data_IF_234403220766
#
_entry.id   IF_234403220766
#
_cell.length_a   1.000
_cell.length_b   1.000
_cell.length_c   1.000
_cell.angle_alpha   90.00
_cell.angle_beta   90.00
_cell.angle_gamma   90.00
#
_symmetry.space_group_name_H-M   'P 1'
#
loop_
_entity.id
_entity.type
_entity.pdbx_description
1 polymer ?
#
# COMPACT_ATOMS: atom_id res chain seq x y z
N UNK A 1 12.25 -30.45 -17.45
CA UNK A 1 13.08 -31.60 -16.33
C UNK A 1 11.76 -32.31 -15.95
N UNK A 2 10.87 -33.02 -16.35
CA UNK A 2 9.62 -33.56 -15.58
C UNK A 2 10.11 -34.01 -13.84
N UNK A 3 9.53 -33.34 -12.96
CA UNK A 3 9.19 -33.71 -11.72
C UNK A 3 8.03 -33.61 -11.34
N UNK A 4 7.46 -34.83 -11.58
CA UNK A 4 6.07 -35.16 -11.04
C UNK A 4 6.24 -35.19 -9.68
N UNK A 5 5.29 -33.83 -9.24
CA UNK A 5 4.93 -33.66 -8.14
C UNK A 5 4.02 -34.92 -7.63
N UNK A 6 4.24 -35.75 -6.57
CA UNK A 6 3.22 -37.01 -6.17
C UNK A 6 2.21 -35.96 -5.44
N UNK A 7 0.92 -36.34 -6.15
CA UNK A 7 -0.77 -35.37 -5.97
C UNK A 7 -0.98 -36.06 -4.28
N UNK A 8 -0.11 -36.10 -3.74
CA UNK A 8 -0.55 -36.99 -2.22
C UNK A 8 -0.03 -35.93 -1.52
N UNK A 9 0.69 -34.97 -2.17
CA UNK A 9 1.65 -33.51 -1.42
C UNK A 9 1.01 -32.77 -1.31
N UNK A 10 0.10 -32.32 -2.56
CA UNK A 10 -0.51 -30.98 -2.54
C UNK A 10 -2.15 -31.17 -1.60
N UNK A 11 -2.74 -32.42 -1.15
CA UNK A 11 -3.61 -32.43 0.04
C UNK A 11 -2.96 -31.95 1.04
N UNK A 12 -1.78 -32.16 1.35
CA UNK A 12 -1.28 -31.43 2.46
C UNK A 12 -1.07 -29.83 2.65
N UNK A 13 -1.35 -29.08 1.64
CA UNK A 13 -1.00 -27.59 1.09
C UNK A 13 -2.30 -27.00 1.44
N UNK A 14 -3.55 -27.30 1.04
CA UNK A 14 -4.84 -26.70 1.02
C UNK A 14 -5.17 -26.43 2.43
N UNK A 15 -5.11 -25.00 2.92
CA UNK A 15 -5.76 -24.08 3.20
C UNK A 15 -5.99 -23.22 2.93
N UNK A 16 -7.46 -23.35 2.33
CA UNK A 16 -7.99 -21.85 1.37
C UNK A 16 -8.47 -20.79 2.29
N UNK A 17 -7.83 -19.36 2.61
CA UNK A 17 -8.69 -18.15 2.79
C UNK A 17 -9.73 -18.24 2.61
N UNK A 18 -10.76 -18.57 2.98
CA UNK A 18 -12.03 -17.96 2.66
C UNK A 18 -12.05 -16.38 4.25
N UNK A 19 -12.11 -15.72 3.92
CA UNK A 19 -13.26 -14.83 4.76
C UNK A 19 -14.13 -15.45 5.59
N UNK A 20 -13.55 -15.85 7.20
CA UNK A 20 -14.39 -16.07 8.19
C UNK A 20 -13.71 -17.43 8.34
N UNK A 21 -12.93 -17.56 9.63
CA UNK A 21 -12.32 -18.31 10.59
C UNK A 21 -12.79 -19.41 10.32
N UNK A 22 -12.22 -20.70 9.85
CA UNK A 22 -12.57 -21.65 10.50
C UNK A 22 -10.93 -22.59 10.86
N UNK A 23 -10.85 -22.67 12.12
CA UNK A 23 -10.22 -23.01 12.75
C UNK A 23 -10.39 -24.53 12.86
N UNK A 24 -9.43 -25.28 11.87
CA UNK A 24 -9.57 -26.62 11.83
C UNK A 24 -7.79 -27.02 12.63
N UNK A 25 -7.21 -26.84 13.57
CA UNK A 25 -6.13 -27.21 14.00
C UNK A 25 -5.96 -28.80 13.73
N UNK A 26 -5.11 -28.91 13.25
CA UNK A 26 -4.08 -29.86 12.78
C UNK A 26 -3.00 -29.71 13.37
N UNK A 27 -2.69 -30.12 14.72
CA UNK A 27 -1.52 -29.75 15.61
C UNK A 27 -0.37 -30.44 15.68
N UNK A 28 -0.07 -31.20 14.58
CA UNK A 28 1.37 -31.07 14.83
C UNK A 28 2.32 -31.85 13.25
N UNK A 29 1.88 -30.11 12.97
CA UNK A 29 3.03 -29.59 11.42
C UNK A 29 2.96 -28.58 11.40
N UNK A 30 3.71 -27.74 11.82
CA UNK A 30 4.11 -26.13 11.21
C UNK A 30 5.17 -26.30 9.65
N UNK A 31 3.57 -26.27 8.94
CA UNK A 31 3.97 -26.36 7.90
C UNK A 31 4.92 -25.22 6.94
N UNK A 32 6.07 -25.56 6.68
CA UNK A 32 7.02 -23.80 6.36
C UNK A 32 6.23 -23.08 5.42
N UNK A 33 5.72 -23.62 4.69
CA UNK A 33 4.64 -22.70 3.48
C UNK A 33 3.31 -23.51 3.52
N UNK A 34 3.17 -21.94 2.49
CA UNK A 34 1.30 -21.72 2.41
C UNK A 34 0.98 -22.38 1.24
N UNK A 35 -0.11 -22.36 0.15
CA UNK A 35 -0.39 -22.40 -1.33
C UNK A 35 -1.69 -21.74 -0.99
N UNK A 36 -1.97 -21.07 -2.13
CA UNK A 36 -2.83 -20.52 -2.81
C UNK A 36 -3.15 -20.90 -4.25
N UNK A 37 -4.33 -21.21 -4.54
CA UNK A 37 -4.51 -21.46 -5.83
C UNK A 37 -5.74 -19.59 -6.68
N UNK A 38 -5.16 -19.39 -7.88
CA UNK A 38 -5.74 -18.30 -7.95
C UNK A 38 -5.58 -18.53 -9.76
N UNK A 39 -6.87 -17.84 -10.02
CA UNK A 39 -6.73 -17.86 -11.49
C UNK A 39 -6.15 -17.28 -11.95
N UNK A 40 -5.40 -17.68 -13.80
CA UNK A 40 -3.99 -17.33 -13.92
C UNK A 40 -5.15 -15.24 -14.70
N UNK A 41 -4.47 -14.79 -14.25
CA UNK A 41 -4.98 -13.04 -15.39
C UNK A 41 -3.68 -12.44 -14.97
N UNK A 42 -3.87 -11.53 -15.71
CA UNK A 42 -2.81 -9.62 -15.49
C UNK A 42 -2.26 -9.91 -14.33
N UNK A 43 -3.01 -9.76 -13.32
CA UNK A 43 -2.84 -9.44 -11.59
C UNK A 43 -1.87 -10.49 -10.74
N UNK A 44 -2.67 -11.65 -11.22
CA UNK A 44 -1.68 -13.10 -10.66
C UNK A 44 -0.03 -12.95 -11.60
N UNK A 45 -0.17 -13.22 -12.76
CA UNK A 45 1.35 -13.00 -13.47
C UNK A 45 2.20 -11.69 -13.23
N UNK A 46 1.58 -10.01 -12.70
CA UNK A 46 2.23 -9.20 -12.60
C UNK A 46 2.74 -9.57 -11.07
N UNK A 47 1.71 -10.18 -9.91
CA UNK A 47 2.95 -10.52 -8.36
C UNK A 47 3.40 -11.35 -8.78
N UNK A 48 3.69 -12.15 -9.76
CA UNK A 48 4.70 -13.59 -9.66
C UNK A 48 5.65 -12.74 -10.01
N UNK A 49 5.85 -11.76 -11.48
CA UNK A 49 6.86 -11.27 -12.46
C UNK A 49 7.97 -10.34 -11.09
N UNK A 50 7.29 -9.75 -10.16
CA UNK A 50 7.07 -8.63 -9.21
C UNK A 50 7.82 -9.22 -8.03
N UNK A 51 7.21 -10.48 -8.01
CA UNK A 51 8.00 -11.75 -7.01
C UNK A 51 9.24 -12.00 -7.40
N UNK A 52 9.59 -12.34 -8.33
CA UNK A 52 10.57 -12.61 -8.76
C UNK A 52 12.04 -11.46 -8.59
N UNK A 53 11.65 -10.67 -9.22
CA UNK A 53 12.29 -9.35 -9.37
C UNK A 53 12.70 -9.03 -7.67
N UNK A 54 12.09 -8.95 -6.76
CA UNK A 54 12.26 -8.87 -5.59
C UNK A 54 13.06 -9.61 -5.12
N UNK A 55 13.14 -10.89 -5.36
CA UNK A 55 14.06 -12.28 -4.85
C UNK A 55 15.43 -11.54 -5.03
N UNK A 56 15.46 -11.21 -6.06
CA UNK A 56 16.95 -10.61 -6.50
C UNK A 56 17.84 -10.12 -5.55
N UNK A 57 16.53 -9.22 -4.13
CA UNK A 57 17.49 -8.26 -3.46
C UNK A 57 17.71 -8.92 -2.92
N UNK A 58 19.06 -8.44 -1.84
CA UNK A 58 19.51 -9.25 -1.15
C UNK A 58 18.65 -8.89 0.42
N UNK A 59 18.55 -10.45 1.14
CA UNK A 59 17.69 -9.89 2.37
C UNK A 59 16.44 -9.63 2.53
N UNK A 60 15.52 -9.55 0.72
CA UNK A 60 14.06 -9.41 0.90
C UNK A 60 13.48 -9.81 2.06
N UNK A 61 13.70 -10.90 2.29
CA UNK A 61 12.60 -11.24 3.04
C UNK A 61 12.75 -10.72 4.35
N UNK A 62 13.32 -9.48 4.86
CA UNK A 62 13.41 -8.41 5.59
C UNK A 62 12.55 -7.39 5.49
N UNK A 63 11.79 -7.12 4.37
CA UNK A 63 10.75 -6.07 4.04
C UNK A 63 9.70 -6.55 3.51
N UNK A 64 9.62 -7.80 2.69
CA UNK A 64 8.82 -8.33 1.68
C UNK A 64 8.21 -9.55 2.09
N UNK A 65 7.02 -9.98 1.72
CA UNK A 65 6.07 -10.89 1.97
C UNK A 65 6.06 -11.27 0.38
N UNK A 66 6.27 -12.33 -0.18
CA UNK A 66 6.33 -12.52 -1.78
C UNK A 66 5.99 -13.55 -2.10
N UNK A 67 5.51 -13.96 -2.81
CA UNK A 67 5.60 -15.60 -3.94
C UNK A 67 6.88 -16.14 -4.00
N UNK A 68 6.74 -17.59 -2.87
CA UNK A 68 8.18 -17.85 -2.84
C UNK A 68 8.31 -19.08 -4.37
N UNK A 69 7.54 -19.66 -4.55
CA UNK A 69 6.98 -20.24 -6.03
C UNK A 69 5.49 -19.95 -6.24
N UNK A 70 5.97 -20.88 -7.77
CA UNK A 70 4.40 -20.44 -8.38
C UNK A 70 4.75 -22.00 -9.66
N UNK A 71 3.34 -22.40 -9.51
CA UNK A 71 3.08 -23.16 -11.02
C UNK A 71 2.00 -23.35 -11.82
N UNK A 72 2.09 -23.94 -13.22
CA UNK A 72 0.33 -24.19 -13.27
C UNK A 72 0.03 -24.92 -13.10
N UNK A 73 -1.45 -25.04 -12.47
CA UNK A 73 -2.10 -26.64 -12.30
C UNK A 73 -3.04 -26.77 -13.08
N UNK A 74 -3.42 -28.18 -13.85
CA UNK A 74 -4.52 -28.65 -14.53
C UNK A 74 -5.02 -28.75 -13.80
N UNK A 75 -6.83 -28.48 -13.77
CA UNK A 75 -7.64 -28.69 -12.89
C UNK A 75 -8.42 -29.88 -12.58
N UNK A 76 -7.77 -30.52 -14.17
CA UNK A 76 -8.02 -32.09 -14.40
C UNK A 76 -7.45 -33.15 -13.12
N UNK A 77 -6.45 -32.78 -12.35
CA UNK A 77 -6.13 -33.43 -11.60
C UNK A 77 -6.15 -32.80 -10.02
N UNK A 78 -6.80 -31.81 -10.40
CA UNK A 78 -7.64 -31.80 -8.57
C UNK A 78 -8.99 -32.51 -8.44
N UNK A 79 -8.62 -33.04 -6.94
CA UNK A 79 -9.88 -33.72 -6.45
C UNK A 79 -11.75 -33.05 -6.54
N UNK A 80 -12.59 -33.44 -6.83
CA UNK A 80 -13.88 -32.84 -6.49
C UNK A 80 -14.33 -32.65 -5.22
N UNK A 81 -13.88 -32.93 -4.33
CA UNK A 81 -13.60 -31.70 -3.41
C UNK A 81 -12.98 -30.76 -3.41
N UNK A 82 -12.30 -30.75 -3.74
CA UNK A 82 -11.08 -28.60 -3.71
C UNK A 82 -11.89 -28.15 -5.05
N UNK A 83 -12.55 -29.03 -6.18
CA UNK A 83 -13.63 -28.39 -6.81
C UNK A 83 -14.56 -27.29 -6.60
N UNK A 84 -15.35 -28.40 -5.72
CA UNK A 84 -16.27 -27.70 -5.19
C UNK A 84 -16.59 -26.67 -4.69
N UNK A 85 -15.57 -26.73 -3.90
CA UNK A 85 -15.08 -25.76 -2.96
C UNK A 85 -14.52 -24.52 -3.32
N UNK A 86 -14.28 -24.54 -4.25
CA UNK A 86 -13.65 -22.85 -5.08
C UNK A 86 -14.27 -22.66 -5.93
N UNK A 87 -15.73 -23.50 -6.25
CA UNK A 87 -16.83 -22.76 -7.21
C UNK A 87 -15.93 -22.22 -8.53
N UNK A 88 -15.12 -23.12 -9.23
CA UNK A 88 -14.35 -22.88 -10.16
C UNK A 88 -15.53 -22.65 -11.83
N UNK A 89 -15.29 -21.63 -12.15
CA UNK A 89 -15.60 -21.68 -13.95
C UNK A 89 -14.66 -22.92 -14.48
N UNK A 90 -15.67 -23.98 -14.31
CA UNK A 90 -15.04 -24.93 -15.63
C UNK A 90 -14.63 -24.90 -17.09
N UNK A 91 -14.71 -23.06 -17.56
CA UNK A 91 -14.77 -23.37 -18.45
C UNK A 91 -13.26 -22.72 -19.11
N UNK A 92 -12.22 -22.97 -19.43
CA UNK A 92 -11.45 -22.70 -20.44
C UNK A 92 -9.96 -21.72 -19.26
N UNK A 93 -10.19 -21.71 -17.92
CA UNK A 93 -9.52 -20.69 -17.12
C UNK A 93 -8.28 -21.56 -16.68
N UNK A 94 -7.59 -21.42 -17.03
CA UNK A 94 -6.23 -21.45 -16.56
C UNK A 94 -5.63 -21.55 -14.86
N UNK A 95 -5.29 -22.05 -14.15
CA UNK A 95 -5.12 -21.63 -12.35
C UNK A 95 -3.72 -21.85 -12.24
N UNK A 96 -3.21 -20.96 -10.85
CA UNK A 96 -1.60 -21.14 -10.92
C UNK A 96 -1.89 -21.45 -9.18
N UNK A 97 -0.80 -21.88 -8.66
CA UNK A 97 -0.57 -22.79 -7.43
C UNK A 97 0.15 -21.43 -7.01
N UNK A 98 0.25 -20.79 -6.16
CA UNK A 98 1.01 -19.89 -5.46
C UNK A 98 1.28 -20.14 -4.35
N UNK A 99 3.17 -20.46 -3.70
CA UNK A 99 3.74 -21.23 -2.67
C UNK A 99 4.34 -19.70 -2.24
N UNK A 100 3.81 -19.51 -0.79
CA UNK A 100 4.26 -18.40 0.26
C UNK A 100 5.09 -18.96 1.27
N UNK A 101 5.94 -18.01 2.40
CA UNK A 101 6.42 -18.65 3.39
C UNK A 101 5.10 -18.63 4.68
N UNK A 102 5.08 -19.57 5.25
CA UNK A 102 3.85 -19.96 6.38
C UNK A 102 4.21 -18.77 7.42
N UNK A 103 4.16 -17.80 7.56
CA UNK A 103 3.78 -16.52 8.73
C UNK A 103 3.22 -15.99 9.34
N UNK A 104 2.44 -16.12 10.45
CA UNK A 104 1.67 -15.47 10.90
C UNK A 104 1.63 -14.00 11.22
N UNK A 105 0.88 -13.19 9.88
CA UNK A 105 0.78 -11.60 10.34
C UNK A 105 -0.20 -10.72 10.87
N UNK A 106 0.06 -9.99 11.26
CA UNK A 106 -1.17 -8.63 11.83
C UNK A 106 -0.81 -7.62 11.13
N UNK A 107 -1.94 -7.37 10.40
CA UNK A 107 -1.89 -5.79 10.01
C UNK A 107 -1.59 -4.57 10.50
N UNK A 108 -1.30 -4.08 9.77
CA UNK A 108 -0.69 -2.56 10.47
C UNK A 108 -1.56 -1.96 11.21
N UNK A 109 -3.27 -1.82 11.21
CA UNK A 109 -3.86 -1.09 12.06
C UNK A 109 -3.70 -2.40 13.28
N UNK A 110 -4.78 -3.23 13.08
CA UNK A 110 -4.23 -4.60 14.13
C UNK A 110 -3.01 -4.56 14.93
N UNK A 111 -1.92 -4.03 14.53
CA UNK A 111 -0.46 -4.13 15.20
C UNK A 111 -0.37 -2.75 16.39
N UNK A 112 -1.23 -1.49 15.46
CA UNK A 112 -1.09 -0.40 16.54
C UNK A 112 -1.84 -0.68 17.88
N UNK A 113 -3.29 -1.38 17.71
CA UNK A 113 -3.58 -1.92 19.03
C UNK A 113 -2.48 -2.98 20.14
N UNK A 114 -2.27 -3.62 19.21
CA UNK A 114 -1.14 -4.92 20.04
C UNK A 114 -0.23 -4.41 20.79
N UNK A 115 0.67 -3.06 20.11
CA UNK A 115 1.92 -2.97 20.47
C UNK A 115 1.69 -2.50 21.38
N UNK A 116 0.59 -0.84 22.46
CA UNK A 116 0.73 -0.86 23.48
C UNK A 116 -0.08 0.16 24.09
N UNK A 117 -0.51 0.16 25.11
CA UNK A 117 -1.64 1.20 25.93
C UNK A 117 -0.63 2.44 26.28
N UNK A 118 0.53 2.50 26.00
CA UNK A 118 1.54 3.24 26.39
C UNK A 118 2.05 4.48 25.15
N UNK A 119 1.43 6.02 25.32
CA UNK A 119 1.61 6.75 24.03
C UNK A 119 3.30 6.86 23.67
N UNK A 120 3.98 6.66 24.98
CA UNK A 120 5.74 7.16 24.28
C UNK A 120 5.86 5.68 23.38
N UNK A 121 5.88 4.69 23.76
CA UNK A 121 6.13 3.48 23.58
C UNK A 121 5.31 3.35 21.64
N UNK A 122 4.24 3.59 21.73
CA UNK A 122 3.96 4.22 19.74
C UNK A 122 4.77 4.89 19.33
N UNK A 123 4.76 6.14 20.20
CA UNK A 123 5.67 7.18 19.11
C UNK A 123 7.34 6.76 18.75
N UNK A 124 7.98 5.73 19.24
CA UNK A 124 9.17 5.13 18.88
C UNK A 124 8.81 4.09 17.95
N UNK A 125 8.02 2.85 18.12
CA UNK A 125 7.53 1.89 17.17
C UNK A 125 7.42 2.71 15.61
N UNK A 126 6.50 3.78 15.95
CA UNK A 126 5.85 4.50 14.52
C UNK A 126 7.16 5.36 13.95
N UNK A 127 7.83 6.03 14.60
CA UNK A 127 9.54 6.38 14.46
C UNK A 127 10.22 5.27 13.60
N UNK A 128 9.68 4.33 13.85
CA UNK A 128 11.23 3.04 13.30
C UNK A 128 10.04 2.32 12.22
N UNK A 129 9.16 1.62 12.00
CA UNK A 129 8.12 1.88 11.20
C UNK A 129 8.07 2.66 10.16
N UNK A 130 8.22 4.07 10.41
CA UNK A 130 8.26 4.59 9.23
C UNK A 130 9.25 4.70 8.53
N UNK A 131 10.49 4.67 9.23
CA UNK A 131 12.10 4.73 8.63
C UNK A 131 12.11 3.42 7.77
N UNK A 132 11.61 2.28 8.70
CA UNK A 132 11.91 0.51 7.92
C UNK A 132 11.08 0.39 6.43
N UNK A 133 9.48 1.50 6.28
CA UNK A 133 9.03 0.83 5.22
C UNK A 133 9.60 2.17 4.29
N UNK A 134 10.16 3.31 4.19
CA UNK A 134 10.59 4.31 3.74
C UNK A 134 11.95 3.53 3.00
N UNK A 135 12.55 2.86 3.69
CA UNK A 135 13.90 2.14 3.46
C UNK A 135 13.49 0.50 2.59
N UNK A 136 12.39 -0.22 2.56
CA UNK A 136 11.92 -0.83 1.77
C UNK A 136 11.25 -0.30 0.54
N UNK A 137 11.18 0.95 0.46
CA UNK A 137 10.23 1.41 -0.54
C UNK A 137 11.08 1.90 -1.91
N UNK A 138 12.39 2.26 -1.05
CA UNK A 138 13.71 2.59 -2.07
C UNK A 138 13.73 1.90 -2.15
N UNK A 139 14.44 1.18 -1.71
CA UNK A 139 14.83 -0.57 -2.79
C UNK A 139 14.30 -0.97 -3.31
N UNK A 140 12.57 -1.14 -3.10
CA UNK A 140 11.97 -1.37 -4.45
C UNK A 140 12.10 -0.63 -5.59
N UNK A 141 12.07 0.56 -5.54
CA UNK A 141 12.24 1.95 -6.38
C UNK A 141 13.77 1.31 -6.95
N UNK A 142 14.62 1.29 -6.77
CA UNK A 142 16.30 1.09 -7.08
C UNK A 142 15.88 0.28 -7.68
N UNK A 143 15.10 -1.20 -7.83
CA UNK A 143 14.91 -2.21 -8.48
C UNK A 143 13.40 -2.22 -9.49
N UNK A 144 13.29 -0.87 -9.91
CA UNK A 144 12.22 -0.41 -10.98
C UNK A 144 11.05 -1.29 -10.51
N UNK A 145 10.97 -0.69 -9.30
CA UNK A 145 9.39 -1.32 -8.62
C UNK A 145 8.41 -0.23 -7.90
N UNK A 146 7.67 0.56 -8.51
CA UNK A 146 6.91 1.26 -7.49
C UNK A 146 5.35 0.30 -6.79
N UNK A 147 5.98 0.04 -6.00
CA UNK A 147 4.71 -0.94 -4.97
C UNK A 147 3.33 -0.44 -4.75
N UNK A 148 2.87 0.75 -5.50
CA UNK A 148 1.69 1.12 -5.79
C UNK A 148 0.16 0.51 -5.02
N UNK A 149 0.43 0.16 -4.36
CA UNK A 149 -0.50 -0.95 -3.13
C UNK A 149 -0.10 -0.44 -1.72
N UNK A 150 0.31 0.28 -1.01
CA UNK A 150 0.24 1.29 0.56
C UNK A 150 -0.94 1.33 0.84
N UNK A 151 -1.21 0.54 2.30
CA UNK A 151 -2.36 0.22 3.00
C UNK A 151 -2.56 0.16 4.37
N UNK A 152 -3.26 0.28 4.92
CA UNK A 152 -3.14 -0.44 6.24
C UNK A 152 -2.83 -1.60 6.24
N UNK A 153 -3.46 -2.30 5.68
CA UNK A 153 -3.92 -3.96 5.15
C UNK A 153 -2.57 -4.52 4.63
N UNK A 154 -1.91 -3.92 3.88
CA UNK A 154 -0.73 -4.39 3.10
C UNK A 154 0.71 -3.98 3.84
N UNK A 155 0.89 -3.68 4.99
CA UNK A 155 1.87 -3.23 6.10
C UNK A 155 1.45 -4.27 7.07
N UNK A 156 1.98 -5.09 6.92
CA UNK A 156 1.78 -6.52 7.93
C UNK A 156 3.39 -6.66 9.11
N UNK A 157 3.09 -7.38 10.06
CA UNK A 157 3.77 -7.45 11.11
C UNK A 157 3.58 -8.89 11.45
N UNK A 158 5.44 -9.80 11.30
CA UNK A 158 5.20 -11.21 11.53
C UNK A 158 5.39 -11.20 13.02
N UNK A 159 4.38 -12.20 13.30
CA UNK A 159 4.11 -12.53 15.56
C UNK A 159 5.08 -13.18 15.21
N UNK A 160 5.63 -14.09 14.76
CA UNK A 160 6.48 -14.84 15.62
C UNK A 160 8.15 -14.69 15.99
N UNK A 161 8.30 -13.74 15.21
CA UNK A 161 9.71 -13.55 15.05
C UNK A 161 10.13 -12.08 14.49
N UNK A 162 9.16 -10.78 14.12
CA UNK A 162 9.49 -9.24 14.19
C UNK A 162 8.90 -8.39 14.88
N UNK A 163 8.95 -7.09 15.27
CA UNK A 163 8.32 -5.77 15.31
C UNK A 163 8.78 -5.33 13.98
N UNK A 164 9.36 -5.52 12.90
CA UNK A 164 9.47 -4.75 11.92
C UNK A 164 8.65 -5.18 10.67
N UNK A 165 7.74 -3.99 10.15
CA UNK A 165 6.95 -3.95 9.11
C UNK A 165 7.41 -4.54 7.75
N UNK A 166 6.71 -5.88 7.15
CA UNK A 166 6.87 -6.41 6.02
C UNK A 166 5.41 -5.92 4.77
N UNK A 167 5.66 -5.49 3.87
CA UNK A 167 4.71 -5.08 2.68
C UNK A 167 4.84 -6.61 2.48
N UNK A 168 3.24 -6.50 1.88
CA UNK A 168 2.57 -7.85 0.65
C UNK A 168 1.58 -7.60 0.33
N UNK A 169 1.01 -8.00 -0.52
CA UNK A 169 0.24 -7.74 -1.65
C UNK A 169 0.90 -6.95 -3.01
N UNK A 170 1.50 -7.32 -3.78
CA UNK A 170 2.11 -6.89 -4.82
C UNK A 170 1.61 -7.05 -6.15
N UNK A 171 0.23 -7.51 -6.40
CA UNK A 171 -0.64 -7.60 -7.59
C UNK A 171 -0.47 -6.11 -8.40
N UNK A 172 -0.77 -5.27 -7.84
CA UNK A 172 -0.92 -4.12 -8.18
C UNK A 172 0.28 -3.28 -8.54
N UNK A 173 1.31 -3.62 -7.93
CA UNK A 173 2.63 -3.42 -8.18
C UNK A 173 3.00 -3.13 -9.44
N UNK A 174 3.40 -1.81 -9.56
CA UNK A 174 3.92 -1.53 -10.99
C UNK A 174 5.91 -2.07 -11.46
N UNK A 175 5.85 -2.62 -12.31
CA UNK A 175 7.24 -2.66 -12.74
C UNK A 175 7.37 -1.59 -13.81
N UNK A 176 8.16 -0.61 -13.57
CA UNK A 176 8.26 0.43 -14.42
C UNK A 176 9.28 0.60 -15.06
N UNK A 177 9.63 -0.63 -16.05
CA UNK A 177 10.23 -1.16 -16.97
C UNK A 177 9.60 -1.61 -18.08
N UNK A 178 8.26 -1.97 -17.35
CA UNK A 178 6.84 -2.39 -18.45
C UNK A 178 5.92 -0.69 -18.52
N UNK A 179 6.05 0.22 -17.94
CA UNK A 179 5.19 1.23 -17.72
C UNK A 179 4.39 1.53 -18.91
N UNK A 180 3.72 1.38 -19.57
CA UNK A 180 2.50 2.06 -20.66
C UNK A 180 1.16 2.12 -20.44
N UNK A 181 0.31 3.14 -21.31
CA UNK A 181 -0.58 2.67 -21.12
C UNK A 181 -1.92 1.57 -20.61
N UNK A 182 -0.97 0.62 -21.77
CA UNK A 182 -2.01 -0.36 -21.14
C UNK A 182 -1.44 -1.29 -20.61
N UNK A 183 -0.53 -1.05 -19.90
CA UNK A 183 -0.36 -1.88 -18.41
C UNK A 183 -0.79 -1.33 -17.68
N UNK A 184 -0.93 0.39 -17.05
CA UNK A 184 -1.37 1.19 -15.93
C UNK A 184 -3.20 0.70 -16.27
N UNK A 185 -3.30 0.72 -17.29
CA UNK A 185 -5.08 0.81 -17.77
C UNK A 185 -5.41 -0.88 -17.43
N UNK A 186 -4.49 -1.58 -17.37
CA UNK A 186 -5.12 -3.14 -17.04
C UNK A 186 -4.86 -2.89 -15.12
N UNK A 187 -4.04 -2.15 -14.53
CA UNK A 187 -3.56 -2.16 -13.05
C UNK A 187 -4.89 -1.34 -13.00
N UNK A 188 -5.43 -0.16 -13.38
CA UNK A 188 -6.78 0.75 -12.86
C UNK A 188 -8.21 -0.04 -12.90
N UNK A 189 -8.27 -0.93 -14.34
CA UNK A 189 -9.57 -1.75 -14.48
C UNK A 189 -9.90 -2.30 -13.34
N UNK A 190 -9.05 -3.26 -12.29
CA UNK A 190 -9.40 -3.90 -11.47
C UNK A 190 -9.01 -3.46 -9.62
N UNK A 191 -8.39 -2.07 -10.02
CA UNK A 191 -8.31 -1.32 -8.56
C UNK A 191 -9.74 -0.74 -7.73
N UNK A 192 -10.24 -0.74 -6.91
CA UNK A 192 -11.63 -0.52 -5.72
C UNK A 192 -10.94 0.33 -5.24
N UNK A 193 -10.06 0.44 -4.56
CA UNK A 193 -9.38 1.18 -3.44
C UNK A 193 -8.41 2.17 -4.27
N UNK A 194 -9.22 3.69 -3.51
CA UNK A 194 -8.11 4.81 -4.23
C UNK A 194 -8.24 5.92 -3.22
N UNK A 195 -8.42 5.52 -1.85
CA UNK A 195 -8.00 6.44 -1.21
C UNK A 195 -6.79 7.27 -0.71
N UNK A 196 -5.94 6.28 -0.87
CA UNK A 196 -4.36 6.75 -0.32
C UNK A 196 -3.77 6.52 -1.52
N UNK A 197 -4.54 6.78 -2.93
CA UNK A 197 -3.71 7.36 -3.89
C UNK A 197 -3.36 8.83 -4.46
N UNK A 198 -2.42 9.65 -5.21
CA UNK A 198 -2.50 10.78 -5.24
C UNK A 198 -3.41 11.42 -6.48
N UNK A 199 -3.66 12.57 -6.53
CA UNK A 199 -4.68 13.12 -7.12
C UNK A 199 -4.34 13.03 -8.62
N UNK A 200 -3.69 13.07 -9.25
CA UNK A 200 -3.28 12.54 -10.77
C UNK A 200 -3.90 11.19 -11.28
N UNK A 201 -3.63 10.04 -10.22
CA UNK A 201 -4.34 8.50 -10.22
C UNK A 201 -5.77 8.50 -10.04
N UNK A 202 -6.23 9.45 -9.06
CA UNK A 202 -7.65 9.62 -9.81
C UNK A 202 -7.93 9.92 -11.13
N UNK A 203 -7.54 11.11 -11.75
CA UNK A 203 -7.84 11.39 -13.34
C UNK A 203 -7.20 9.99 -13.84
N UNK A 204 -6.13 9.64 -14.31
CA UNK A 204 -6.39 7.77 -14.67
C UNK A 204 -7.46 6.77 -14.47
N UNK A 205 -7.87 7.07 -13.38
CA UNK A 205 -8.89 6.11 -13.06
C UNK A 205 -10.01 6.60 -13.78
N UNK A 206 -10.48 7.85 -13.78
CA UNK A 206 -11.69 8.59 -14.67
C UNK A 206 -11.76 8.57 -16.06
N UNK A 207 -10.85 8.55 -16.74
CA UNK A 207 -10.58 8.39 -18.18
C UNK A 207 -10.31 7.03 -18.19
N UNK A 208 -10.27 6.13 -17.47
CA UNK A 208 -9.81 4.64 -17.68
C UNK A 208 -11.31 3.86 -17.61
N UNK A 209 -12.00 4.27 -16.57
CA UNK A 209 -13.04 3.50 -16.13
C UNK A 209 -14.12 3.98 -17.20
N UNK A 210 -14.24 5.21 -17.22
CA UNK A 210 -15.42 5.79 -17.72
C UNK A 210 -15.06 5.99 -19.20
N UNK A 211 -13.74 5.68 -19.70
CA UNK A 211 -13.18 5.94 -20.82
C UNK A 211 -13.38 7.09 -21.98
N UNK A 212 -12.64 7.99 -21.36
CA UNK A 212 -13.01 9.01 -21.58
C UNK A 212 -11.99 10.07 -22.43
N UNK A 213 -11.76 10.37 -23.16
CA UNK A 213 -10.72 10.54 -24.42
C UNK A 213 -10.15 11.78 -24.19
N UNK A 214 -10.74 12.85 -23.29
CA UNK A 214 -9.90 14.27 -23.13
C UNK A 214 -10.70 14.63 -21.89
N UNK A 215 -10.43 15.77 -21.64
CA UNK A 215 -10.78 16.56 -20.33
C UNK A 215 -10.95 17.66 -20.58
N UNK A 216 -12.00 18.40 -20.28
CA UNK A 216 -12.76 19.54 -20.31
C UNK A 216 -12.59 20.83 -18.76
N UNK A 217 -12.65 21.77 -19.59
CA UNK A 217 -12.61 22.62 -17.52
C UNK A 217 -13.45 22.22 -16.59
N UNK A 218 -14.80 22.21 -17.24
CA UNK A 218 -16.20 21.68 -16.35
C UNK A 218 -15.94 20.09 -15.53
N UNK A 219 -14.86 19.70 -15.84
CA UNK A 219 -14.99 18.21 -15.73
C UNK A 219 -14.07 18.15 -14.76
N UNK A 220 -12.99 18.93 -15.00
CA UNK A 220 -11.82 19.36 -13.87
C UNK A 220 -12.52 19.99 -12.77
N UNK A 221 -13.02 20.66 -12.91
CA UNK A 221 -14.22 21.47 -11.41
C UNK A 221 -14.82 20.37 -10.73
N UNK A 222 -15.48 19.58 -11.53
CA UNK A 222 -16.20 18.10 -10.66
C UNK A 222 -15.30 17.12 -10.10
N UNK A 223 -14.19 16.55 -11.01
CA UNK A 223 -13.45 16.10 -10.54
C UNK A 223 -12.60 16.47 -8.73
N UNK A 224 -12.30 17.71 -8.91
CA UNK A 224 -11.42 18.19 -7.92
C UNK A 224 -12.31 18.19 -6.65
N UNK A 225 -13.67 18.62 -7.21
CA UNK A 225 -14.66 18.91 -5.96
C UNK A 225 -15.17 17.34 -4.96
N UNK A 226 -15.52 16.48 -5.96
CA UNK A 226 -15.41 15.09 -5.51
C UNK A 226 -14.79 14.59 -4.84
N UNK A 227 -12.77 14.37 -5.09
CA UNK A 227 -11.81 14.45 -4.88
C UNK A 227 -11.67 15.21 -3.38
N UNK A 228 -11.67 16.15 -3.20
CA UNK A 228 -11.93 17.05 -2.07
C UNK A 228 -12.67 16.49 -0.85
N UNK A 229 -14.11 16.27 -1.31
CA UNK A 229 -15.12 15.88 -0.27
C UNK A 229 -14.65 14.36 0.41
N UNK A 230 -13.57 13.73 -0.29
CA UNK A 230 -13.25 12.46 0.06
C UNK A 230 -12.19 12.20 1.05
N UNK A 231 -11.35 13.70 0.88
CA UNK A 231 -10.38 13.67 1.42
C UNK A 231 -10.09 14.09 2.67
N UNK A 232 -10.54 13.07 3.51
CA UNK A 232 -10.51 13.09 4.77
C UNK A 232 -9.36 13.69 5.77
N UNK A 233 -7.93 13.65 5.36
CA UNK A 233 -7.03 13.94 5.96
C UNK A 233 -6.61 16.10 5.68
N UNK A 234 -7.79 16.17 5.31
CA UNK A 234 -8.05 17.68 4.81
C UNK A 234 -8.58 18.22 5.87
N UNK A 235 -9.68 17.57 6.89
CA UNK A 235 -9.80 17.91 8.50
C UNK A 235 -8.77 18.53 9.10
N UNK A 236 -7.80 18.01 8.79
CA UNK A 236 -6.34 18.61 9.55
C UNK A 236 -5.95 20.08 9.28
N UNK A 237 -6.24 20.60 8.53
CA UNK A 237 -5.76 21.93 8.00
C UNK A 237 -7.24 22.89 7.77
N UNK A 238 -6.93 24.52 7.82
CA UNK A 238 -7.78 25.26 8.16
C UNK A 238 -8.80 25.26 6.65
N UNK A 239 -9.67 25.95 6.61
CA UNK A 239 -10.60 26.22 5.27
C UNK A 239 -9.71 26.67 4.56
N UNK A 240 -8.80 27.66 4.88
CA UNK A 240 -8.27 28.84 3.73
C UNK A 240 -6.97 27.67 3.42
N UNK A 241 -6.62 26.80 3.97
CA UNK A 241 -5.67 25.92 3.64
C UNK A 241 -6.66 24.83 2.30
N UNK A 242 -7.82 24.83 2.51
CA UNK A 242 -8.11 23.62 1.90
C UNK A 242 -8.75 24.16 0.79
N UNK A 243 -8.86 25.32 0.73
CA UNK A 243 -9.87 26.09 -0.89
C UNK A 243 -8.35 26.52 -1.69
N UNK A 244 -7.18 26.54 -1.04
CA UNK A 244 -6.02 26.81 -1.47
C UNK A 244 -5.45 25.57 -2.01
N UNK A 245 -5.77 24.32 -1.88
CA UNK A 245 -5.57 22.82 -2.26
C UNK A 245 -6.30 22.98 -3.46
N UNK A 246 -7.65 23.34 -3.10
CA UNK A 246 -8.56 23.09 -4.00
C UNK A 246 -8.15 23.76 -5.04
N UNK A 247 -7.81 25.00 -5.54
CA UNK A 247 -7.48 25.87 -6.46
C UNK A 247 -5.92 25.34 -7.04
N UNK A 248 -5.15 24.83 -6.13
CA UNK A 248 -3.65 23.71 -6.52
C UNK A 248 -4.51 23.02 -7.51
N UNK A 249 -5.58 21.54 -7.18
CA UNK A 249 -5.76 20.79 -7.74
C UNK A 249 -6.35 20.83 -9.03
N UNK A 250 -7.25 22.47 -9.27
CA UNK A 250 -7.47 22.60 -10.60
C UNK A 250 -6.44 22.96 -11.45
N UNK A 251 -5.52 23.84 -10.73
CA UNK A 251 -4.15 24.18 -11.73
C UNK A 251 -3.06 23.29 -12.45
N UNK A 252 -3.75 22.23 -11.35
CA UNK A 252 -2.50 20.97 -11.91
C UNK A 252 -2.70 20.29 -12.97
N UNK A 253 -4.25 20.42 -13.53
CA UNK A 253 -5.16 19.44 -14.44
C UNK A 253 -5.22 20.78 -15.49
N UNK A 254 -5.12 21.80 -15.57
CA UNK A 254 -5.44 22.83 -16.39
C UNK A 254 -4.60 22.44 -17.75
N UNK A 255 -3.10 22.48 -17.82
CA UNK A 255 -2.21 21.85 -18.69
C UNK A 255 -2.86 20.22 -19.56
N UNK A 256 -3.69 19.90 -19.09
CA UNK A 256 -4.54 18.67 -19.96
C UNK A 256 -5.95 18.76 -20.27
N UNK A 257 -6.60 19.97 -20.48
CA UNK A 257 -7.35 20.87 -20.91
C UNK A 257 -7.17 20.52 -22.53
N UNK A 258 -8.55 19.77 -23.23
CA UNK A 258 -8.67 19.33 -24.81
C UNK A 258 -7.37 18.96 -25.71
N UNK A 259 -6.37 17.77 -24.51
CA UNK A 259 -5.40 16.70 -25.06
C UNK A 259 -5.96 15.63 -25.08
N UNK A 260 -5.72 14.71 -25.83
CA UNK A 260 -5.86 13.61 -25.69
C UNK A 260 -5.60 12.49 -24.43
N UNK A 261 -5.88 11.54 -24.42
CA UNK A 261 -6.46 10.68 -23.07
C UNK A 261 -5.00 9.63 -23.29
N UNK A 262 -4.53 9.23 -23.99
CA UNK A 262 -2.86 8.77 -23.95
C UNK A 262 -1.94 9.89 -23.76
N UNK A 263 -2.09 10.90 -24.11
CA UNK A 263 -0.96 11.68 -24.19
C UNK A 263 -0.91 11.82 -22.37
N UNK A 264 -2.28 12.33 -21.80
CA UNK A 264 -2.58 12.92 -20.83
C UNK A 264 -2.12 11.93 -19.87
N UNK A 265 -2.19 10.00 -19.86
CA UNK A 265 -1.66 9.21 -19.20
C UNK A 265 -0.36 9.20 -19.54
N UNK A 266 0.68 9.38 -20.19
CA UNK A 266 1.67 9.24 -20.48
C UNK A 266 2.10 10.33 -19.67
N UNK A 267 1.95 11.68 -19.36
CA UNK A 267 2.16 12.74 -18.71
C UNK A 267 2.49 12.22 -17.26
N UNK A 268 1.30 11.87 -17.16
CA UNK A 268 1.16 11.43 -15.70
C UNK A 268 1.80 10.17 -15.05
N UNK A 269 2.21 9.17 -16.11
CA UNK A 269 2.77 8.15 -15.96
C UNK A 269 4.66 8.85 -15.39
N UNK A 270 4.74 9.64 -16.15
CA UNK A 270 6.37 10.39 -15.74
C UNK A 270 6.63 10.71 -14.16
N UNK A 271 5.56 10.77 -13.36
CA UNK A 271 5.57 11.28 -12.21
C UNK A 271 5.11 9.82 -11.19
N UNK A 272 5.62 8.70 -11.80
CA UNK A 272 5.46 7.47 -10.54
C UNK A 272 6.26 7.50 -9.22
N UNK A 273 7.51 8.41 -9.88
CA UNK A 273 8.25 8.06 -8.49
C UNK A 273 7.72 9.31 -7.15
N UNK A 274 6.84 9.52 -7.45
CA UNK A 274 6.32 10.24 -6.41
C UNK A 274 4.84 9.45 -5.77
N UNK A 275 4.29 8.60 -6.68
CA UNK A 275 3.21 7.54 -5.62
C UNK A 275 3.74 7.49 -4.66
N UNK A 276 4.54 6.20 -4.60
CA UNK A 276 4.63 5.62 -2.88
C UNK A 276 5.17 7.05 -1.39
N UNK A 277 5.91 7.58 -2.46
CA UNK A 277 5.97 8.95 -1.19
C UNK A 277 5.22 9.51 -0.99
N UNK A 278 3.58 9.85 -1.95
CA UNK A 278 2.08 10.18 -1.51
C UNK A 278 1.67 9.28 -0.48
N UNK A 279 1.28 7.97 -0.69
CA UNK A 279 0.69 7.15 0.01
C UNK A 279 1.37 6.74 1.30
N UNK A 280 2.74 6.67 1.47
CA UNK A 280 3.23 6.36 3.19
C UNK A 280 3.24 7.86 3.80
N UNK A 281 3.36 9.16 3.01
CA UNK A 281 2.88 10.33 3.67
C UNK A 281 1.57 10.04 4.04
N UNK A 282 0.37 9.84 3.37
CA UNK A 282 -0.96 10.20 3.77
C UNK A 282 -0.87 9.31 4.84
N UNK A 283 -0.39 7.68 4.72
CA UNK A 283 -0.72 7.11 5.56
C UNK A 283 -0.25 7.69 7.36
N UNK A 284 1.35 7.85 7.46
CA UNK A 284 1.57 8.79 8.53
C UNK A 284 1.07 9.80 8.98
N UNK A 285 1.24 10.38 7.56
CA UNK A 285 0.07 12.00 8.06
C UNK A 285 -1.08 11.66 8.40
N UNK A 286 -1.96 10.30 8.72
CA UNK A 286 -3.04 10.45 9.67
C UNK A 286 -2.61 10.07 11.08
N UNK A 287 -1.78 9.37 11.09
CA UNK A 287 -1.13 8.93 12.24
C UNK A 287 -0.86 9.76 12.91
N UNK A 288 0.35 10.49 12.85
CA UNK A 288 1.42 11.46 13.20
C UNK A 288 0.33 13.30 13.37
N UNK A 289 -0.39 13.18 12.47
CA UNK A 289 -1.67 14.54 12.59
C UNK A 289 -2.68 14.24 13.23
N UNK A 290 -3.18 12.77 13.65
CA UNK A 290 -4.07 12.97 14.57
C UNK A 290 -3.51 12.97 15.88
N UNK A 291 -2.03 12.57 16.43
CA UNK A 291 -1.60 12.26 17.34
C UNK A 291 -1.04 14.22 18.23
N UNK A 292 -0.78 14.35 17.16
CA UNK A 292 -0.38 15.95 17.11
C UNK A 292 -2.09 16.95 17.58
N UNK A 293 -2.73 16.45 16.92
CA UNK A 293 -3.87 17.26 17.36
C UNK A 293 -4.68 17.06 18.57
N UNK A 294 -4.45 15.64 18.76
CA UNK A 294 -5.21 15.27 19.89
C UNK A 294 -4.55 14.99 21.48
N UNK A 295 -3.03 15.08 21.48
CA UNK A 295 -2.72 15.79 22.53
C UNK A 295 -1.50 16.72 22.38
N UNK A 296 -1.91 17.82 21.56
CA UNK A 296 -1.62 19.27 21.40
C UNK A 296 0.23 19.58 21.36
N UNK A 297 0.52 18.65 20.43
CA UNK A 297 2.22 18.46 20.63
C UNK A 297 2.66 19.40 19.81
N UNK A 298 2.53 20.73 20.12
CA UNK A 298 3.15 21.71 19.53
C UNK A 298 4.47 21.91 18.96
N UNK A 299 5.38 21.93 18.22
CA UNK A 299 6.79 22.58 18.30
C UNK A 299 7.39 20.80 18.25
N UNK A 300 7.22 20.20 18.42
CA UNK A 300 7.87 19.00 18.88
C UNK A 300 8.42 18.25 17.62
N UNK A 301 8.67 16.80 17.64
CA UNK A 301 9.22 16.19 16.15
C UNK A 301 7.87 15.95 15.87
N UNK A 302 7.02 15.05 16.63
CA UNK A 302 5.75 14.77 15.98
C UNK A 302 4.95 16.31 14.75
N UNK A 303 4.88 17.52 15.30
CA UNK A 303 4.19 18.52 14.71
C UNK A 303 5.59 18.54 13.07
N UNK A 304 6.86 19.12 13.40
CA UNK A 304 7.98 18.88 12.75
C UNK A 304 7.43 17.67 11.69
N UNK A 305 7.57 16.68 11.96
CA UNK A 305 6.54 15.37 10.75
C UNK A 305 5.62 15.72 9.86
N UNK A 306 4.33 16.03 10.75
CA UNK A 306 3.49 16.18 10.14
C UNK A 306 3.40 17.36 9.24
N UNK A 307 4.35 18.28 9.48
CA UNK A 307 4.04 19.79 8.38
C UNK A 307 4.98 19.09 7.00
N UNK A 308 6.09 18.01 7.42
CA UNK A 308 7.26 17.66 6.22
C UNK A 308 6.25 16.58 5.13
N UNK A 309 5.10 15.66 6.23
CA UNK A 309 4.58 14.67 5.32
C UNK A 309 3.40 15.75 4.43
N UNK A 310 2.58 16.67 5.00
CA UNK A 310 1.77 17.39 4.18
C UNK A 310 2.38 18.34 3.16
N UNK A 311 3.53 18.53 2.98
CA UNK A 311 4.10 18.77 1.63
C UNK A 311 4.21 17.16 0.65
N UNK A 312 3.84 16.52 1.00
CA UNK A 312 4.32 15.19 0.11
C UNK A 312 2.62 14.72 -0.38
N UNK A 313 1.69 15.20 0.02
CA UNK A 313 0.46 15.40 -0.15
C UNK A 313 -0.05 16.33 -1.62
N UNK A 314 0.58 16.91 -1.76
CA UNK A 314 0.51 17.91 -2.84
C UNK A 314 -0.11 17.60 -3.87
N UNK A 315 -1.59 18.29 -4.32
CA UNK A 315 -1.85 18.16 -5.77
C UNK A 315 -0.99 17.35 -6.96
N UNK A 316 0.07 18.78 -6.99
CA UNK A 316 0.83 18.64 -7.70
C UNK A 316 1.95 17.86 -7.99
N UNK A 317 2.67 16.99 -8.34
CA UNK A 317 3.68 15.88 -7.93
C UNK A 317 5.09 16.52 -8.08
N UNK A 318 5.08 17.69 -8.91
CA UNK A 318 6.81 18.61 -9.30
C UNK A 318 6.93 19.13 -7.55
N UNK A 319 5.83 18.97 -6.38
CA UNK A 319 6.09 19.81 -5.08
C UNK A 319 6.48 19.02 -4.44
N UNK A 320 6.14 17.41 -4.74
CA UNK A 320 6.67 16.81 -3.87
C UNK A 320 7.72 16.06 -3.45
N UNK A 321 8.42 15.12 -2.41
CA UNK A 321 9.60 14.80 -2.53
C UNK A 321 10.00 13.69 -3.18
N UNK A 322 10.62 12.82 -3.48
CA UNK A 322 11.31 11.67 -3.74
C UNK A 322 10.99 10.59 -2.46
N UNK A 323 11.72 9.85 -2.59
CA UNK A 323 11.62 8.62 -1.01
C UNK A 323 13.21 9.18 -0.74
N UNK A 324 13.85 9.43 -1.51
CA UNK A 324 15.28 9.42 -1.00
C UNK A 324 15.85 10.79 -0.03
N UNK A 325 14.73 11.47 -0.82
CA UNK A 325 14.53 13.11 0.01
C UNK A 325 14.00 13.13 1.46
N UNK A 326 12.39 12.60 0.78
CA UNK A 326 11.92 11.71 2.21
C UNK A 326 12.33 11.46 3.77
N UNK A 327 12.90 10.48 2.89
CA UNK A 327 13.92 9.91 4.18
C UNK A 327 15.06 10.63 4.75
N UNK A 328 15.88 11.39 4.04
CA UNK A 328 16.84 12.79 4.51
C UNK A 328 16.00 13.51 5.12
N UNK A 329 15.06 13.91 5.07
CA UNK A 329 14.83 15.01 5.67
C UNK A 329 14.04 14.77 7.12
N UNK A 330 13.24 13.11 6.84
CA UNK A 330 12.76 12.80 8.24
C UNK A 330 14.20 12.33 8.66
N UNK A 331 15.32 12.11 8.63
CA UNK A 331 16.25 11.50 9.36
C UNK A 331 17.22 12.96 9.92
N UNK A 332 16.99 14.48 9.32
CA UNK A 332 17.55 15.41 9.53
C UNK A 332 16.40 16.03 11.04
N UNK A 333 15.56 16.00 10.52
CA UNK A 333 13.66 16.16 11.72
C UNK A 333 14.67 15.47 12.98
N UNK A 334 15.21 13.91 12.86
CA UNK A 334 14.94 12.99 13.95
C UNK A 334 16.46 13.46 14.75
N UNK A 335 17.19 13.78 13.98
CA UNK A 335 18.73 13.88 14.58
C UNK A 335 18.78 15.49 14.97
N UNK A 336 18.03 16.03 14.87
CA UNK A 336 17.49 17.42 14.93
C UNK A 336 17.20 18.25 16.41
N UNK A 337 16.40 16.85 16.64
CA UNK A 337 15.45 16.79 17.84
C UNK A 337 15.97 16.55 19.45
N UNK A 338 16.23 17.83 20.23
CA UNK A 338 16.51 17.92 21.08
C UNK A 338 15.99 17.30 22.39
N UNK A 339 14.72 17.60 22.24
CA UNK A 339 13.73 17.77 23.70
C UNK A 339 12.95 16.52 23.16
N UNK A 340 12.76 15.63 23.83
CA UNK A 340 11.88 14.57 23.79
C UNK A 340 11.06 14.33 24.74
N UNK A 341 11.05 15.40 26.27
CA UNK A 341 10.41 15.69 27.41
C UNK A 341 8.75 15.63 26.72
N UNK A 342 8.71 15.78 25.56
CA UNK A 342 6.79 15.88 25.78
C UNK A 342 6.53 14.41 25.77
N UNK A 343 7.54 13.73 25.15
CA UNK A 343 6.39 12.17 25.50
C UNK A 343 6.00 11.26 26.95
N UNK A 344 6.56 12.38 27.86
CA UNK A 344 6.62 11.94 29.10
C UNK A 344 4.99 12.77 29.96
N UNK A 345 4.86 13.79 28.82
CA UNK A 345 3.58 14.45 29.41
C UNK A 345 2.00 13.48 28.78
N UNK A 346 2.36 13.08 27.47
CA UNK A 346 1.22 11.98 27.00
C UNK A 346 0.68 11.29 28.29
N UNK A 347 -0.93 11.29 28.25
CA UNK A 347 -1.50 10.86 29.33
C UNK A 347 -2.05 9.24 28.69
N UNK A 348 -1.60 7.93 29.17
CA UNK A 348 -1.94 6.68 28.79
C UNK A 348 -3.28 6.24 29.23
N UNK A 349 -4.41 6.91 29.59
CA UNK A 349 -5.86 6.81 30.13
C UNK A 349 -5.98 7.29 28.46
N UNK A 350 -6.01 8.21 27.97
CA UNK A 350 -6.43 8.76 26.96
C UNK A 350 -6.09 7.63 25.30
N UNK A 351 -5.21 7.18 25.60
CA UNK A 351 -4.73 5.98 24.09
C UNK A 351 -6.22 5.15 23.65
N UNK A 352 -7.26 5.03 24.39
CA UNK A 352 -8.16 4.73 24.21
C UNK A 352 -8.88 5.14 22.55
N UNK A 353 -8.77 6.59 23.46
CA UNK A 353 -10.09 7.47 23.46
C UNK A 353 -8.95 8.21 21.69
N UNK A 354 -7.80 7.89 21.50
CA UNK A 354 -7.10 8.36 20.61
C UNK A 354 -7.52 7.46 19.31
N UNK A 355 -7.20 5.82 20.10
CA UNK A 355 -7.36 5.08 18.90
C UNK A 355 -8.83 4.60 18.37
N UNK A 356 -9.72 5.57 18.78
CA UNK A 356 -11.21 5.52 18.47
C UNK A 356 -10.97 6.33 17.14
N UNK A 357 -10.48 7.71 17.26
CA UNK A 357 -10.35 8.89 16.58
C UNK A 357 -9.12 8.41 15.06
N UNK A 358 -8.58 7.12 15.61
CA UNK A 358 -7.47 7.33 14.34
C UNK A 358 -8.37 5.78 12.75
N UNK A 359 -9.50 5.68 13.50
CA UNK A 359 -10.32 4.36 12.68
C UNK A 359 -11.34 5.09 12.45
N UNK A 360 -11.66 6.48 13.09
CA UNK A 360 -12.36 7.31 11.94
C UNK A 360 -12.17 7.86 10.85
#
# INVERSE_FOLDING_TARGET
MNTNIEISTLLNHFLLDNEKDVENIDKNSQKKYKTKIINQCFYSINEANISEIIKEIPYYSKSYLIIENYEFIDIRQLNDTVLEKLNFDIKDVKYLLFKYKNIKCLPFNDFLFYITTHPKILIFYLIDIFSYLLQGLIQLNEHNICFFNLSYKNIVFDLDCREKPLLEDFKYSLQLSKLSVSYISNIIKNLNDYRLKPFEVHVLFYLIKNDINTISYSFIEQICEIYIKKFNILEFFSESYKEKYKLACIKSLEKYVNKPKNDIILDILEQHDKWDVYSISHIFLHIFGSMSRFFSLKNTFINKITIELAKNIHPDPSKRSDLSTLLKNYQNLLDGEKDWSFVNHMNSSKMKEFFDILYE
#
